data_IF_928181687202
#
_entry.id   IF_928181687202
#
_cell.length_a   1.000
_cell.length_b   1.000
_cell.length_c   1.000
_cell.angle_alpha   90.00
_cell.angle_beta   90.00
_cell.angle_gamma   90.00
#
_symmetry.space_group_name_H-M   'P 1'
#
loop_
_entity.id
_entity.type
_entity.pdbx_description
1 polymer ?
#
# COMPACT_ATOMS: atom_id res chain seq x y z
N UNK A 1 8.89 24.41 -21.29
CA UNK A 1 8.00 25.24 -21.77
C UNK A 1 6.85 24.86 -22.76
N UNK A 2 6.35 23.42 -22.16
CA UNK A 2 5.05 22.37 -22.66
C UNK A 2 3.66 23.48 -22.57
N UNK A 3 2.68 23.64 -23.54
CA UNK A 3 1.54 24.32 -23.47
C UNK A 3 0.85 22.82 -22.70
N UNK A 4 0.13 22.94 -21.51
CA UNK A 4 -0.44 21.58 -20.90
C UNK A 4 -1.94 21.70 -21.64
N UNK A 5 -1.61 20.73 -22.51
CA UNK A 5 -2.73 19.74 -22.12
C UNK A 5 -3.49 19.73 -21.22
N UNK A 6 -4.40 19.82 -20.27
CA UNK A 6 -5.12 19.75 -19.25
C UNK A 6 -5.15 18.33 -19.00
N UNK A 7 -4.86 17.36 -17.88
CA UNK A 7 -4.54 15.86 -17.64
C UNK A 7 -5.98 15.63 -17.59
N UNK A 8 -6.57 14.42 -18.04
CA UNK A 8 -7.89 13.82 -17.95
C UNK A 8 -8.13 14.18 -16.58
N UNK A 9 -7.11 13.76 -15.49
CA UNK A 9 -6.93 13.76 -13.70
C UNK A 9 -7.37 15.35 -13.85
N UNK A 10 -6.98 16.13 -14.02
CA UNK A 10 -7.10 17.80 -14.02
C UNK A 10 -8.57 17.94 -14.32
N UNK A 11 -9.00 17.39 -15.43
CA UNK A 11 -10.31 17.75 -16.03
C UNK A 11 -11.48 17.55 -15.31
N UNK A 12 -11.20 16.31 -14.59
CA UNK A 12 -12.06 15.30 -13.62
C UNK A 12 -12.16 16.03 -12.19
N UNK A 13 -11.17 16.38 -11.97
CA UNK A 13 -10.96 16.85 -10.16
C UNK A 13 -11.50 18.26 -10.62
N UNK A 14 -11.09 19.33 -11.79
CA UNK A 14 -11.98 20.34 -11.56
C UNK A 14 -13.61 20.04 -11.79
N UNK A 15 -13.76 19.24 -12.31
CA UNK A 15 -15.41 18.55 -12.44
C UNK A 15 -15.80 18.35 -11.17
N UNK A 16 -15.49 17.09 -10.48
CA UNK A 16 -15.93 16.32 -8.87
C UNK A 16 -16.20 18.27 -8.49
N UNK A 17 -14.98 19.04 -8.07
CA UNK A 17 -14.67 20.14 -7.31
C UNK A 17 -15.69 21.27 -7.39
N UNK A 18 -16.14 21.43 -8.54
CA UNK A 18 -17.34 21.88 -9.55
C UNK A 18 -19.11 21.64 -8.96
N UNK A 19 -19.04 19.97 -8.86
CA UNK A 19 -20.19 19.23 -8.39
C UNK A 19 -20.66 19.56 -7.19
N UNK A 20 -19.38 19.12 -6.18
CA UNK A 20 -19.18 19.58 -4.98
C UNK A 20 -20.15 20.70 -4.14
N UNK A 21 -19.30 21.87 -5.02
CA UNK A 21 -19.68 23.24 -4.92
C UNK A 21 -20.93 23.32 -4.99
N UNK A 22 -21.58 22.93 -5.96
CA UNK A 22 -23.13 22.86 -6.90
C UNK A 22 -24.17 22.38 -5.76
N UNK A 23 -23.46 21.60 -5.34
CA UNK A 23 -24.72 20.30 -4.17
C UNK A 23 -24.52 20.90 -2.70
N UNK A 24 -25.80 21.76 -2.79
CA UNK A 24 -25.59 22.30 -1.39
C UNK A 24 -26.31 20.88 -0.18
N UNK A 25 -26.23 20.14 -0.52
CA UNK A 25 -26.43 19.01 0.48
C UNK A 25 -24.50 18.73 0.72
N UNK A 26 -23.29 19.09 0.31
CA UNK A 26 -22.18 18.74 -0.03
C UNK A 26 -22.15 20.09 1.71
N UNK A 27 -21.56 19.62 2.54
CA UNK A 27 -21.49 20.37 3.91
C UNK A 27 -19.43 20.92 3.54
N UNK A 28 -18.95 19.82 3.68
CA UNK A 28 -17.46 19.88 3.30
C UNK A 28 -16.90 18.64 2.62
N UNK A 29 -16.03 19.27 1.48
CA UNK A 29 -15.00 18.11 1.14
C UNK A 29 -13.64 18.90 0.86
N UNK A 30 -12.63 17.45 1.20
CA UNK A 30 -11.62 17.53 1.11
C UNK A 30 -10.93 17.05 0.36
N UNK A 31 -9.60 16.86 -0.45
CA UNK A 31 -8.79 16.21 -1.54
C UNK A 31 -7.64 15.33 -0.65
N UNK A 32 -7.31 14.18 -0.81
CA UNK A 32 -5.79 13.48 -0.36
C UNK A 32 -4.93 13.04 -1.15
N UNK A 33 -3.92 12.44 -0.51
CA UNK A 33 -2.89 11.39 -1.58
C UNK A 33 -2.04 12.38 -2.97
N UNK A 34 -1.83 12.14 -3.41
CA UNK A 34 -0.47 12.78 -4.49
C UNK A 34 -0.89 13.74 -5.06
N UNK A 35 -1.82 14.21 -5.34
CA UNK A 35 -2.31 15.64 -6.10
C UNK A 35 -1.77 17.15 -5.03
N UNK A 36 -2.89 17.02 -3.84
CA UNK A 36 -2.46 17.44 -3.19
C UNK A 36 -1.00 17.94 -2.26
N UNK A 37 0.03 17.14 -2.46
CA UNK A 37 1.43 16.52 -1.94
C UNK A 37 2.25 17.08 -3.06
N UNK A 38 1.39 17.64 -4.20
CA UNK A 38 2.43 18.13 -5.52
C UNK A 38 3.43 16.98 -6.10
N UNK A 39 2.90 15.65 -5.74
CA UNK A 39 3.07 14.55 -6.22
C UNK A 39 1.99 13.84 -7.81
N UNK A 40 1.59 14.34 -7.91
CA UNK A 40 0.56 14.02 -8.76
C UNK A 40 0.61 13.67 -10.17
N UNK A 41 0.82 13.14 -10.94
CA UNK A 41 1.10 12.67 -12.60
C UNK A 41 -0.28 12.34 -13.14
N UNK A 42 -0.14 11.84 -14.56
CA UNK A 42 -0.12 10.96 -15.42
C UNK A 42 -1.14 9.51 -15.53
N UNK A 43 -0.82 9.19 -13.94
CA UNK A 43 -1.02 8.12 -13.58
C UNK A 43 -1.67 7.93 -12.01
N UNK A 44 -1.74 9.01 -11.69
CA UNK A 44 -2.31 9.45 -10.34
C UNK A 44 -3.86 9.25 -10.20
N UNK A 45 -4.58 8.65 -9.26
CA UNK A 45 -5.79 8.76 -9.29
C UNK A 45 -6.15 10.42 -8.15
N UNK A 46 -7.85 10.49 -8.60
CA UNK A 46 -8.40 11.52 -7.95
C UNK A 46 -9.14 11.21 -6.62
N UNK A 47 -8.88 11.43 -5.59
CA UNK A 47 -9.36 11.04 -4.38
C UNK A 47 -10.08 12.31 -3.56
N UNK A 48 -11.44 11.81 -2.85
CA UNK A 48 -11.66 13.05 -2.08
C UNK A 48 -12.73 12.28 -0.52
N UNK A 49 -12.39 13.07 0.30
CA UNK A 49 -13.36 12.70 1.15
C UNK A 49 -14.79 13.79 1.31
N UNK A 50 -16.11 13.35 1.19
CA UNK A 50 -16.91 14.49 1.06
C UNK A 50 -18.03 14.40 2.33
N UNK A 51 -18.28 15.59 2.73
CA UNK A 51 -19.55 15.78 3.94
C UNK A 51 -20.43 15.83 3.81
N UNK A 52 -21.92 15.25 3.82
CA UNK A 52 -23.21 15.28 2.97
C UNK A 52 -24.07 16.11 4.91
N UNK A 53 -25.14 16.62 4.71
CA UNK A 53 -25.70 17.59 5.64
C UNK A 53 -26.51 16.60 6.10
N UNK A 54 -27.06 15.54 5.77
CA UNK A 54 -28.29 14.98 6.04
C UNK A 54 -27.60 12.96 6.21
N UNK A 55 -28.00 12.61 7.74
CA UNK A 55 -27.38 10.97 7.88
C UNK A 55 -28.00 10.45 7.03
N UNK A 56 -29.48 10.28 6.84
CA UNK A 56 -30.34 9.50 5.94
C UNK A 56 -29.69 9.94 4.42
N UNK A 57 -29.34 10.81 3.92
CA UNK A 57 -28.56 11.26 2.90
C UNK A 57 -26.80 10.11 2.64
N UNK A 58 -26.26 10.35 4.09
CA UNK A 58 -25.23 9.39 4.23
C UNK A 58 -25.40 8.54 4.11
N UNK A 59 -26.34 7.34 4.69
CA UNK A 59 -26.71 6.14 5.21
C UNK A 59 -27.28 5.70 3.50
N UNK A 60 -27.69 5.91 3.08
CA UNK A 60 -28.66 5.88 1.53
C UNK A 60 -27.72 5.75 0.48
N UNK A 61 -25.98 6.66 0.85
CA UNK A 61 -25.12 6.45 -0.27
C UNK A 61 -24.08 5.60 0.62
N UNK A 62 -24.62 4.53 1.32
CA UNK A 62 -24.27 3.09 1.43
C UNK A 62 -24.23 2.09 0.34
N UNK A 63 -25.81 2.63 0.03
CA UNK A 63 -26.45 1.48 -0.80
C UNK A 63 -26.58 2.18 -2.21
N UNK A 64 -26.81 3.37 -2.66
CA UNK A 64 -26.84 4.27 -3.70
C UNK A 64 -25.45 5.53 -4.03
N UNK A 65 -24.69 4.97 -5.13
CA UNK A 65 -23.92 5.80 -5.58
C UNK A 65 -24.50 7.04 -5.40
N UNK A 66 -24.08 8.21 -5.12
CA UNK A 66 -24.23 9.71 -5.42
C UNK A 66 -24.08 10.37 -6.74
N UNK A 67 -25.10 11.39 -7.41
CA UNK A 67 -25.39 11.55 -8.42
C UNK A 67 -24.36 12.22 -9.28
N UNK A 68 -23.59 13.21 -8.91
CA UNK A 68 -22.14 13.30 -8.83
C UNK A 68 -21.44 12.33 -9.24
N UNK A 69 -21.42 11.21 -8.63
CA UNK A 69 -20.87 9.69 -9.16
C UNK A 69 -21.19 9.48 -10.63
N UNK A 70 -22.40 8.98 -10.73
CA UNK A 70 -22.67 9.02 -11.81
C UNK A 70 -22.87 9.91 -13.04
N UNK A 71 -22.96 10.81 -12.78
CA UNK A 71 -22.84 12.51 -14.17
C UNK A 71 -21.74 12.65 -14.29
N UNK A 72 -20.63 12.83 -12.62
CA UNK A 72 -19.36 13.49 -14.07
C UNK A 72 -18.62 12.44 -14.38
N UNK A 73 -18.22 12.94 -16.14
CA UNK A 73 -17.73 12.33 -16.50
C UNK A 73 -17.76 11.36 -17.06
N UNK A 74 -19.19 10.70 -16.89
CA UNK A 74 -19.61 9.13 -17.73
C UNK A 74 -18.49 7.91 -17.25
N UNK A 75 -19.18 7.51 -15.97
CA UNK A 75 -17.66 6.42 -15.69
C UNK A 75 -18.33 4.84 -15.96
N UNK A 76 -17.00 4.30 -16.75
CA UNK A 76 -17.53 2.88 -16.94
C UNK A 76 -17.76 2.00 -16.15
N UNK A 77 -17.89 2.31 -15.10
CA UNK A 77 -17.65 1.34 -13.76
C UNK A 77 -17.71 2.00 -12.16
N UNK A 78 -18.47 1.88 -11.21
CA UNK A 78 -19.07 2.51 -10.14
C UNK A 78 -18.80 1.47 -9.27
N UNK A 79 -18.20 1.26 -8.25
CA UNK A 79 -17.93 0.25 -7.02
C UNK A 79 -18.03 0.59 -5.83
N UNK A 80 -18.16 -0.19 -5.03
CA UNK A 80 -18.22 0.28 -3.45
C UNK A 80 -16.65 -1.04 -3.09
N UNK A 81 -15.71 0.11 -2.69
CA UNK A 81 -14.71 -1.09 -2.16
C UNK A 81 -14.77 -1.49 -0.90
N UNK A 82 -13.54 -2.32 -0.93
CA UNK A 82 -13.40 -3.05 0.87
C UNK A 82 -13.25 -2.12 1.86
N UNK A 83 -13.03 -0.88 1.88
CA UNK A 83 -12.87 0.36 3.01
C UNK A 83 -14.23 1.25 2.72
N UNK A 84 -15.23 0.85 2.14
CA UNK A 84 -16.67 1.61 2.09
C UNK A 84 -16.80 2.60 0.91
N UNK A 85 -15.86 3.05 0.36
CA UNK A 85 -15.74 4.37 -0.53
C UNK A 85 -16.30 3.27 -1.77
N UNK A 86 -16.43 4.51 -2.84
CA UNK A 86 -17.13 4.78 -3.60
C UNK A 86 -15.73 5.16 -4.80
N UNK A 87 -15.48 3.95 -5.98
CA UNK A 87 -14.73 4.26 -6.75
C UNK A 87 -15.09 4.52 -8.81
N UNK A 88 -15.19 5.26 -9.12
CA UNK A 88 -15.53 5.65 -10.64
C UNK A 88 -14.47 5.11 -11.26
N UNK A 89 -14.32 4.50 -12.26
CA UNK A 89 -13.41 4.39 -13.34
C UNK A 89 -14.00 5.03 -14.73
N UNK A 90 -13.45 5.92 -15.17
CA UNK A 90 -13.52 6.97 -16.26
C UNK A 90 -12.56 6.12 -17.55
N UNK A 91 -13.16 7.24 -18.78
CA UNK A 91 -11.92 7.18 -20.02
C UNK A 91 -10.92 7.97 -19.57
N UNK A 92 -9.87 6.27 -20.13
CA UNK A 92 -8.41 6.63 -20.20
C UNK A 92 -7.75 5.84 -18.97
N UNK A 93 -8.95 5.04 -18.43
CA UNK A 93 -8.76 4.54 -17.07
C UNK A 93 -8.42 5.37 -16.07
N UNK A 94 -8.59 6.76 -15.92
CA UNK A 94 -8.34 7.57 -14.32
C UNK A 94 -9.50 7.32 -13.17
N UNK A 95 -9.11 6.64 -12.35
CA UNK A 95 -9.76 6.44 -11.18
C UNK A 95 -10.12 7.46 -10.26
N UNK A 96 -11.42 7.65 -9.73
CA UNK A 96 -11.60 8.36 -8.91
C UNK A 96 -11.89 7.55 -7.56
N UNK A 97 -11.59 7.67 -6.43
CA UNK A 97 -12.02 7.22 -5.02
C UNK A 97 -12.49 8.47 -4.46
N UNK A 98 -13.83 8.38 -3.67
CA UNK A 98 -14.64 9.18 -3.00
C UNK A 98 -15.21 8.16 -1.76
N UNK A 99 -14.89 8.79 -0.58
CA UNK A 99 -15.66 8.75 0.88
C UNK A 99 -16.67 9.34 1.28
N UNK A 100 -18.12 8.89 1.45
CA UNK A 100 -19.28 9.73 1.86
C UNK A 100 -19.63 9.31 3.15
N UNK A 101 -19.46 10.41 3.87
CA UNK A 101 -20.12 10.50 5.55
C UNK A 101 -20.50 11.99 5.78
N UNK A 102 -21.36 11.53 7.21
CA UNK A 102 -22.23 12.67 7.60
C UNK A 102 -21.42 13.56 8.23
N UNK A 103 -22.23 14.87 7.61
CA UNK A 103 -21.45 16.27 8.47
C UNK A 103 -21.22 16.46 9.53
N UNK A 104 -21.87 15.64 10.63
CA UNK A 104 -21.72 15.43 11.87
C UNK A 104 -20.38 14.75 12.32
N UNK A 105 -19.92 13.79 11.49
CA UNK A 105 -18.44 12.95 11.81
C UNK A 105 -17.46 13.47 10.76
N UNK A 106 -17.87 14.73 10.69
CA UNK A 106 -16.33 15.77 9.61
C UNK A 106 -15.06 15.67 11.05
N UNK A 107 -15.36 15.34 12.85
CA UNK A 107 -14.11 14.74 13.28
C UNK A 107 -13.63 13.75 13.20
N UNK A 108 -13.80 12.99 12.66
CA UNK A 108 -13.59 11.56 12.33
C UNK A 108 -11.67 11.86 11.34
N UNK A 109 -11.95 12.65 10.52
CA UNK A 109 -10.25 13.52 10.02
C UNK A 109 -9.18 13.25 11.17
N UNK A 110 -10.01 14.03 12.64
CA UNK A 110 -8.85 13.84 13.24
C UNK A 110 -8.30 12.80 13.96
N UNK A 111 -8.77 11.90 13.62
CA UNK A 111 -8.42 10.50 13.72
C UNK A 111 -7.02 9.97 12.93
N UNK A 112 -6.83 10.78 11.78
CA UNK A 112 -5.87 10.37 10.85
C UNK A 112 -4.49 10.72 10.88
N UNK A 113 -2.96 9.72 11.06
CA UNK A 113 -2.06 9.52 11.19
C UNK A 113 -1.36 10.78 10.59
N UNK A 114 -1.69 11.67 9.86
CA UNK A 114 -1.24 12.45 9.10
C UNK A 114 -2.27 13.08 7.91
N UNK A 115 -1.74 14.59 7.57
CA UNK A 115 -2.49 15.11 6.42
C UNK A 115 -1.86 15.14 5.03
N UNK A 116 -0.26 14.95 5.14
CA UNK A 116 -0.07 14.55 4.16
C UNK A 116 0.22 16.34 2.89
N UNK A 117 -0.25 16.89 3.67
CA UNK A 117 -0.56 17.99 2.67
C UNK A 117 -0.61 19.31 3.34
N UNK A 118 -0.28 20.35 2.50
CA UNK A 118 -0.85 21.71 3.41
C UNK A 118 -2.14 21.66 3.13
N UNK A 119 -3.19 22.52 4.09
CA UNK A 119 -4.28 22.18 4.64
C UNK A 119 -4.99 22.89 3.08
N UNK A 120 -5.03 24.17 2.51
CA UNK A 120 -5.17 24.87 1.63
C UNK A 120 -5.23 24.21 0.46
N UNK A 121 -4.57 22.91 -0.05
CA UNK A 121 -4.21 22.25 -1.00
C UNK A 121 -5.36 21.11 -0.50
N UNK A 122 -5.51 20.86 0.72
CA UNK A 122 -6.48 19.80 0.54
C UNK A 122 -7.80 19.89 0.60
N UNK A 123 -8.25 21.31 1.37
CA UNK A 123 -9.61 21.39 1.74
C UNK A 123 -10.30 21.74 0.40
N UNK A 124 -10.90 21.52 -0.21
CA UNK A 124 -12.16 21.92 -1.54
C UNK A 124 -13.27 22.15 -1.11
N UNK A 125 -13.75 22.42 -0.07
CA UNK A 125 -15.16 22.89 0.65
C UNK A 125 -15.37 22.72 1.80
N UNK A 126 -16.00 24.01 2.48
CA UNK A 126 -16.00 24.21 3.83
C UNK A 126 -17.30 24.71 4.57
N UNK A 127 -18.35 24.44 4.78
CA UNK A 127 -19.23 25.29 4.37
C UNK A 127 -19.54 26.07 6.10
N UNK A 128 -19.16 24.47 7.01
CA UNK A 128 -20.02 24.70 8.22
C UNK A 128 -18.46 25.50 9.00
N UNK A 129 -17.30 25.48 8.56
CA UNK A 129 -15.96 25.88 9.21
C UNK A 129 -15.57 24.99 10.17
N UNK A 130 -15.83 23.94 9.77
CA UNK A 130 -15.69 22.81 11.01
C UNK A 130 -14.20 21.64 10.71
N UNK A 131 -14.41 21.76 9.13
CA UNK A 131 -13.42 20.66 8.38
C UNK A 131 -11.98 21.27 8.29
N UNK A 132 -12.14 22.54 8.54
CA UNK A 132 -10.56 22.84 7.94
C UNK A 132 -10.00 23.33 9.13
N UNK A 133 -10.20 23.46 10.86
CA UNK A 133 -9.43 23.06 11.96
C UNK A 133 -9.50 21.63 12.26
N UNK A 134 -9.91 20.91 11.35
CA UNK A 134 -10.09 19.37 11.53
C UNK A 134 -8.89 18.66 11.01
N UNK A 135 -8.74 19.37 9.62
CA UNK A 135 -7.15 18.93 8.69
C UNK A 135 -6.30 19.95 9.53
N UNK A 136 -6.44 20.90 10.20
CA UNK A 136 -5.05 21.89 10.52
C UNK A 136 -4.76 21.11 11.93
N UNK A 137 -5.49 20.19 12.49
CA UNK A 137 -5.05 19.50 14.01
C UNK A 137 -4.47 18.47 13.70
N UNK A 138 -4.09 17.64 12.16
CA UNK A 138 -3.41 16.98 11.89
C UNK A 138 -1.76 16.94 11.97
N UNK A 139 -0.74 16.71 12.31
CA UNK A 139 0.68 16.41 11.77
C UNK A 139 0.99 16.47 10.37
N UNK A 140 1.63 16.74 9.75
CA UNK A 140 1.73 17.08 8.43
C UNK A 140 2.47 15.54 7.58
N UNK A 141 3.18 14.86 8.83
CA UNK A 141 3.90 13.93 8.61
C UNK A 141 3.31 12.87 9.50
N UNK A 142 3.24 11.57 9.34
CA UNK A 142 2.92 10.57 10.00
C UNK A 142 3.98 10.49 11.02
N UNK A 143 3.70 9.85 12.11
CA UNK A 143 4.80 9.48 13.12
C UNK A 143 5.70 8.25 12.83
N UNK A 144 6.66 8.17 12.71
CA UNK A 144 7.53 7.05 12.61
C UNK A 144 8.19 6.45 13.88
N UNK A 145 8.05 5.45 13.79
CA UNK A 145 8.79 4.73 15.11
C UNK A 145 10.06 5.27 15.46
N UNK A 146 10.41 5.56 17.17
CA UNK A 146 11.38 6.96 17.28
C UNK A 146 11.96 6.24 18.65
N UNK A 147 11.47 4.57 18.71
CA UNK A 147 12.37 3.76 20.05
C UNK A 147 12.81 2.73 19.61
N UNK A 148 14.08 2.05 20.18
CA UNK A 148 14.42 0.74 19.76
C UNK A 148 13.46 -0.12 19.77
N UNK A 149 12.71 -0.21 20.57
CA UNK A 149 11.45 -1.14 20.84
C UNK A 149 10.57 -0.78 20.01
N UNK A 150 10.11 0.02 19.36
CA UNK A 150 9.34 0.24 17.98
C UNK A 150 9.89 0.15 16.85
N UNK A 151 10.99 0.21 17.09
CA UNK A 151 12.17 -0.23 15.48
C UNK A 151 12.43 -1.76 15.14
N UNK A 152 12.14 -2.60 16.70
CA UNK A 152 12.05 -4.02 16.84
C UNK A 152 11.18 -4.61 16.83
N UNK A 153 9.84 -4.22 16.92
CA UNK A 153 8.64 -4.51 16.55
C UNK A 153 8.08 -4.80 15.12
N UNK A 154 8.67 -3.63 14.60
CA UNK A 154 8.67 -3.29 12.47
C UNK A 154 9.83 -4.64 12.42
N UNK A 155 11.07 -4.77 12.58
CA UNK A 155 12.00 -6.50 12.77
C UNK A 155 10.50 -7.37 12.90
N UNK A 156 10.19 -7.55 13.93
CA UNK A 156 9.17 -8.65 14.40
C UNK A 156 7.86 -9.06 13.37
N UNK A 157 7.57 -7.95 12.69
CA UNK A 157 6.23 -8.03 12.00
C UNK A 157 6.98 -8.73 10.87
N UNK A 158 7.98 -8.54 10.14
CA UNK A 158 8.47 -8.87 9.21
C UNK A 158 8.64 -10.86 9.25
N UNK A 159 9.50 -10.79 10.96
CA UNK A 159 9.47 -12.16 11.23
C UNK A 159 8.17 -13.25 11.29
N UNK A 160 7.34 -12.66 11.62
CA UNK A 160 6.03 -13.27 11.77
C UNK A 160 5.49 -13.80 10.30
N UNK A 161 5.46 -12.84 9.59
CA UNK A 161 5.03 -12.79 8.33
C UNK A 161 5.76 -13.56 7.43
N UNK A 162 7.00 -13.88 7.81
CA UNK A 162 7.91 -14.93 7.44
C UNK A 162 7.42 -16.26 7.63
N UNK A 163 7.74 -16.40 8.79
CA UNK A 163 7.63 -17.82 9.56
C UNK A 163 6.34 -18.41 9.13
N UNK A 164 5.12 -17.27 9.06
CA UNK A 164 3.79 -18.05 8.77
C UNK A 164 3.53 -18.78 7.44
N UNK A 165 4.37 -17.45 6.33
CA UNK A 165 4.35 -18.49 4.56
C UNK A 165 5.43 -19.47 4.59
N UNK A 166 6.49 -19.42 5.03
CA UNK A 166 7.22 -20.75 5.30
C UNK A 166 6.74 -21.95 5.34
N UNK A 167 5.73 -21.94 6.80
CA UNK A 167 4.85 -22.97 6.96
C UNK A 167 3.73 -23.03 6.33
N UNK A 168 3.02 -22.51 5.83
CA UNK A 168 2.24 -22.61 4.69
C UNK A 168 2.90 -23.42 3.29
N UNK A 169 4.24 -22.81 2.97
CA UNK A 169 4.39 -23.52 2.19
C UNK A 169 4.93 -24.65 2.12
N UNK A 170 5.59 -25.36 3.20
CA UNK A 170 5.96 -26.06 4.25
C UNK A 170 4.70 -27.97 4.07
N UNK A 171 3.23 -27.07 3.94
CA UNK A 171 2.19 -27.67 3.58
C UNK A 171 1.44 -27.95 2.31
N UNK A 172 2.15 -27.41 1.02
CA UNK A 172 1.82 -27.20 -0.28
C UNK A 172 0.76 -25.89 -0.14
N UNK A 173 0.62 -25.58 0.49
CA UNK A 173 -0.36 -24.19 0.44
C UNK A 173 0.12 -23.46 -0.55
N UNK A 174 0.67 -23.41 -1.91
CA UNK A 174 0.98 -22.53 -2.12
C UNK A 174 0.79 -21.02 -2.54
N UNK A 175 -0.82 -20.46 -3.02
CA UNK A 175 -1.55 -19.50 -2.93
C UNK A 175 -1.24 -18.77 -1.87
N UNK A 176 -1.44 -19.54 -0.42
CA UNK A 176 -1.26 -18.64 0.86
C UNK A 176 0.00 -18.34 1.07
N UNK A 177 1.15 -19.02 0.84
CA UNK A 177 2.19 -18.64 0.98
C UNK A 177 2.70 -17.25 -0.10
N UNK A 178 2.10 -17.27 -1.16
CA UNK A 178 2.30 -16.31 -1.95
C UNK A 178 1.49 -15.01 -1.34
N UNK A 179 0.59 -15.26 -0.92
CA UNK A 179 -0.45 -14.18 -0.40
C UNK A 179 0.10 -13.55 1.37
N UNK A 180 0.86 -14.32 2.06
CA UNK A 180 2.32 -14.34 2.70
C UNK A 180 3.20 -13.32 2.57
N UNK A 181 3.78 -13.90 1.17
CA UNK A 181 5.17 -13.09 0.77
C UNK A 181 4.77 -11.68 0.30
N UNK A 182 3.57 -11.25 -0.17
CA UNK A 182 3.00 -9.40 -0.49
C UNK A 182 3.48 -9.06 1.17
N UNK A 183 2.60 -9.43 2.38
CA UNK A 183 2.93 -8.86 3.56
C UNK A 183 4.68 -9.15 4.21
N UNK A 184 5.52 -10.06 3.79
CA UNK A 184 6.88 -10.15 4.17
C UNK A 184 7.53 -9.18 3.04
N UNK A 185 6.98 -8.84 1.98
CA UNK A 185 7.89 -8.16 1.15
C UNK A 185 7.80 -6.10 1.64
N UNK A 186 6.08 -6.42 1.98
CA UNK A 186 5.71 -4.89 2.69
C UNK A 186 6.25 -4.52 3.88
N UNK A 187 6.35 -5.30 5.05
CA UNK A 187 7.64 -4.88 5.93
C UNK A 187 8.81 -4.68 5.47
N UNK A 188 9.59 -5.82 4.96
CA UNK A 188 11.17 -5.62 4.49
C UNK A 188 11.05 -4.05 3.54
N UNK A 189 9.87 -3.17 3.44
CA UNK A 189 10.28 -2.51 2.61
C UNK A 189 10.01 -1.28 3.52
N UNK A 190 9.51 -1.20 5.04
CA UNK A 190 9.52 -0.33 6.32
C UNK A 190 10.74 -1.08 7.48
N UNK A 191 11.57 -1.82 6.59
CA UNK A 191 12.68 -2.17 7.56
C UNK A 191 13.96 -1.43 6.67
N UNK A 192 13.49 -1.41 5.55
CA UNK A 192 14.60 -0.49 4.71
C UNK A 192 14.46 0.83 4.75
N UNK A 193 13.46 1.14 4.47
CA UNK A 193 13.30 2.91 4.80
C UNK A 193 13.78 3.35 6.08
N UNK A 194 13.60 2.60 7.50
CA UNK A 194 14.11 2.65 8.58
C UNK A 194 15.78 2.80 8.42
N UNK A 195 16.34 1.84 8.17
CA UNK A 195 17.52 1.43 7.62
C UNK A 195 18.40 2.60 6.60
N UNK A 196 17.94 3.22 5.91
CA UNK A 196 18.05 3.86 5.04
C UNK A 196 17.73 5.62 4.73
N UNK A 197 17.31 5.86 6.31
CA UNK A 197 16.55 7.19 7.01
C UNK A 197 15.47 7.96 5.52
N UNK A 198 14.70 7.38 4.82
CA UNK A 198 13.92 7.14 4.02
C UNK A 198 12.48 7.22 4.28
N UNK A 199 12.00 7.86 5.54
CA UNK A 199 10.64 7.45 5.90
C UNK A 199 9.65 8.57 5.89
N UNK A 200 9.82 9.44 5.24
CA UNK A 200 8.94 10.31 4.40
C UNK A 200 7.48 9.64 3.34
N UNK A 201 7.78 8.17 3.55
CA UNK A 201 6.07 7.77 2.79
C UNK A 201 6.33 6.59 3.58
N UNK A 202 6.22 6.60 5.03
CA UNK A 202 5.86 5.58 5.97
C UNK A 202 4.56 4.98 5.83
N UNK A 203 3.33 5.46 5.46
CA UNK A 203 2.35 5.28 5.39
C UNK A 203 1.90 4.50 3.84
N UNK A 204 3.08 4.42 2.98
CA UNK A 204 2.60 4.07 1.92
C UNK A 204 4.25 3.37 1.44
N UNK A 205 5.33 2.33 2.41
CA UNK A 205 6.12 2.02 2.29
C UNK A 205 6.51 1.89 0.95
N UNK A 206 6.12 1.08 -0.32
CA UNK A 206 6.07 1.16 -1.56
C UNK A 206 6.34 1.94 -2.34
N UNK A 207 5.78 3.37 -2.24
CA UNK A 207 5.78 4.60 -2.92
C UNK A 207 7.13 4.84 -3.44
N UNK A 208 7.69 4.93 -4.50
CA UNK A 208 8.42 5.48 -5.30
C UNK A 208 10.20 4.85 -4.61
N UNK A 209 10.08 3.31 -4.01
CA UNK A 209 11.05 2.94 -3.09
C UNK A 209 12.49 2.79 -4.53
N UNK A 210 12.22 2.61 -5.53
CA UNK A 210 13.39 2.71 -6.94
C UNK A 210 13.93 4.12 -6.49
N UNK A 211 13.31 5.22 -6.35
CA UNK A 211 13.69 6.73 -6.24
C UNK A 211 14.74 6.56 -4.73
N UNK A 212 13.88 6.33 -3.72
CA UNK A 212 13.79 6.86 -2.63
C UNK A 212 14.94 5.95 -1.88
N UNK A 213 14.94 4.57 -2.02
CA UNK A 213 16.04 3.53 -1.66
C UNK A 213 17.49 3.53 -1.99
N UNK A 214 18.33 2.58 -1.87
CA UNK A 214 20.04 2.58 -2.46
C UNK A 214 19.49 1.40 -3.20
N UNK A 215 19.59 1.47 -4.56
CA UNK A 215 19.54 0.44 -5.79
C UNK A 215 19.98 -0.88 -5.79
N UNK A 216 20.84 -1.39 -4.11
CA UNK A 216 21.08 -2.55 -4.05
C UNK A 216 19.72 -3.26 -3.08
N UNK A 217 19.28 -2.10 -2.10
CA UNK A 217 18.37 -2.99 -1.86
C UNK A 217 16.95 -2.74 -2.49
N UNK A 218 16.87 -2.51 -3.61
CA UNK A 218 15.74 -2.57 -4.58
C UNK A 218 15.96 -3.54 -5.37
N UNK A 219 17.04 -3.72 -5.79
CA UNK A 219 17.71 -4.86 -6.42
C UNK A 219 17.13 -6.35 -5.92
N UNK A 220 17.54 -6.27 -4.16
CA UNK A 220 17.39 -7.56 -3.40
C UNK A 220 15.86 -7.43 -2.70
N UNK A 221 14.85 -6.66 -2.73
CA UNK A 221 13.38 -6.87 -2.67
C UNK A 221 13.05 -7.61 -3.99
N UNK A 222 13.66 -6.72 -5.26
CA UNK A 222 12.62 -7.38 -6.41
C UNK A 222 13.21 -9.08 -6.29
N UNK A 223 14.10 -9.70 -5.93
CA UNK A 223 14.04 -11.00 -5.49
C UNK A 223 13.43 -11.45 -4.51
N UNK A 224 12.88 -10.97 -3.37
CA UNK A 224 11.60 -11.41 -2.81
C UNK A 224 10.40 -11.03 -3.53
N UNK A 225 10.29 -12.08 -5.21
CA UNK A 225 8.80 -12.09 -5.62
C UNK A 225 8.88 -13.04 -6.31
N UNK A 226 7.78 -13.79 -6.32
CA UNK A 226 7.88 -15.23 -6.76
C UNK A 226 6.42 -15.49 -8.00
N UNK A 227 6.43 -16.34 -8.98
CA UNK A 227 5.36 -17.10 -9.12
C UNK A 227 4.75 -17.86 -8.37
N UNK A 228 3.47 -18.72 -8.14
CA UNK A 228 3.29 -19.37 -7.22
C UNK A 228 3.23 -20.84 -7.57
N UNK A 229 4.53 -21.29 -7.81
CA UNK A 229 5.54 -22.23 -7.45
C UNK A 229 6.60 -22.79 -6.99
N UNK A 230 6.21 -24.21 -5.88
CA UNK A 230 7.10 -24.43 -4.85
C UNK A 230 8.68 -24.02 -5.06
N UNK A 231 9.33 -23.81 -6.03
CA UNK A 231 10.93 -23.61 -5.75
C UNK A 231 10.99 -22.60 -6.33
N UNK A 232 10.00 -21.58 -7.37
CA UNK A 232 10.40 -19.85 -7.08
C UNK A 232 9.57 -19.36 -5.80
N UNK A 233 8.67 -19.61 -5.12
CA UNK A 233 8.22 -18.86 -3.48
C UNK A 233 9.80 -19.58 -2.86
N UNK A 234 9.97 -20.90 -2.67
CA UNK A 234 11.22 -21.03 -1.80
C UNK A 234 12.40 -20.25 -1.74
N UNK A 235 12.87 -19.64 -3.36
CA UNK A 235 14.14 -18.90 -3.45
C UNK A 235 13.55 -17.34 -3.16
N UNK A 236 12.19 -16.82 -3.37
CA UNK A 236 12.16 -15.55 -2.47
C UNK A 236 12.05 -15.45 -1.40
N UNK A 237 11.12 -16.74 -0.53
CA UNK A 237 11.65 -16.86 1.52
C UNK A 237 13.19 -16.79 1.35
N UNK A 238 13.49 -17.47 0.86
CA UNK A 238 15.64 -17.25 1.25
C UNK A 238 15.87 -16.04 1.13
N UNK A 239 15.22 -15.52 -0.19
CA UNK A 239 16.01 -13.95 -0.36
C UNK A 239 15.46 -13.22 0.61
N UNK A 240 14.02 -13.10 1.14
CA UNK A 240 13.37 -12.36 1.74
C UNK A 240 14.11 -12.84 3.59
N UNK A 241 14.55 -13.74 4.05
CA UNK A 241 15.16 -13.96 5.00
C UNK A 241 16.80 -13.13 4.60
N UNK A 242 17.54 -13.35 3.93
CA UNK A 242 18.72 -13.12 3.63
C UNK A 242 18.69 -11.36 3.66
N UNK A 243 18.14 -10.80 3.38
CA UNK A 243 17.33 -9.27 3.17
C UNK A 243 16.79 -8.73 4.23
N UNK A 244 16.31 -9.54 5.26
CA UNK A 244 15.25 -8.90 6.40
C UNK A 244 16.82 -9.34 7.53
N UNK A 245 17.36 -10.30 7.75
CA UNK A 245 18.31 -10.45 8.75
C UNK A 245 19.41 -9.49 8.66
N UNK A 246 19.90 -9.12 7.48
CA UNK A 246 20.97 -7.96 7.50
C UNK A 246 20.05 -6.58 7.89
N UNK A 247 18.86 -6.62 7.16
CA UNK A 247 18.20 -5.33 7.69
C UNK A 247 18.38 -5.02 8.82
N UNK A 248 17.87 -6.19 10.02
CA UNK A 248 17.69 -6.19 11.27
C UNK A 248 18.81 -6.35 12.13
N UNK A 249 20.06 -6.34 11.83
CA UNK A 249 21.23 -6.77 11.91
C UNK A 249 21.44 -4.74 11.98
N UNK A 250 21.12 -4.46 11.35
CA UNK A 250 21.70 -2.64 10.59
C UNK A 250 20.81 -2.51 11.42
N UNK A 251 19.18 -2.34 12.05
CA UNK A 251 18.82 -1.72 12.42
C UNK A 251 19.06 -1.91 14.12
N UNK A 252 19.20 -3.28 14.38
CA UNK A 252 19.71 -3.20 15.67
C UNK A 252 20.97 -2.93 16.50
N UNK A 253 21.95 -2.68 15.60
CA UNK A 253 23.30 -1.78 15.36
C UNK A 253 23.12 -0.38 15.88
N UNK A 254 22.09 0.09 15.16
CA UNK A 254 21.82 2.09 15.33
C UNK A 254 20.93 1.99 15.96
N UNK A 255 19.78 1.49 16.70
CA UNK A 255 18.86 1.72 17.56
C UNK A 255 18.88 0.70 19.18
N UNK A 256 20.36 0.35 19.13
CA UNK A 256 20.72 -0.21 20.31
C UNK A 256 20.00 -1.43 20.97
N UNK A 257 19.21 -2.47 20.58
CA UNK A 257 18.55 -3.53 20.35
C UNK A 257 19.14 -5.09 19.76
N UNK A 258 18.52 -6.50 20.34
CA UNK A 258 18.96 -7.19 19.87
C UNK A 258 18.97 -7.45 18.59
N UNK A 259 20.10 -8.35 17.95
CA UNK A 259 19.29 -9.58 16.43
C UNK A 259 18.44 -10.24 16.86
N UNK A 260 18.34 -10.92 15.68
CA UNK A 260 17.33 -12.32 16.32
C UNK A 260 18.66 -13.43 15.98
N UNK A 261 19.17 -13.44 16.73
CA UNK A 261 20.11 -14.81 16.58
C UNK A 261 19.73 -16.37 16.60
N UNK A 262 18.73 -16.07 17.51
CA UNK A 262 17.89 -17.36 17.88
C UNK A 262 16.97 -17.67 16.66
N UNK A 263 16.89 -16.90 16.01
CA UNK A 263 15.15 -16.91 14.68
C UNK A 263 16.43 -17.14 13.59
N UNK A 264 17.42 -17.13 13.80
CA UNK A 264 18.30 -17.45 12.50
C UNK A 264 18.74 -18.87 12.38
N UNK A 265 19.31 -18.75 13.52
CA UNK A 265 19.64 -20.61 14.12
C UNK A 265 18.66 -21.76 13.74
N UNK A 266 17.31 -20.98 13.87
CA UNK A 266 15.94 -22.16 13.64
C UNK A 266 15.92 -21.89 12.39
N UNK A 267 16.06 -20.30 11.61
CA UNK A 267 15.86 -20.62 10.33
C UNK A 267 17.23 -21.59 9.45
N UNK A 268 18.09 -21.28 9.42
CA UNK A 268 19.49 -22.14 9.23
C UNK A 268 18.72 -23.55 9.22
N UNK A 269 19.17 -24.14 10.63
CA UNK A 269 18.82 -25.59 11.02
C UNK A 269 17.42 -26.14 10.07
N UNK A 270 16.39 -25.19 9.99
CA UNK A 270 15.60 -25.83 9.27
C UNK A 270 15.54 -25.95 7.54
N UNK A 271 16.47 -25.11 7.05
CA UNK A 271 17.00 -24.91 5.56
C UNK A 271 18.09 -26.18 5.37
N UNK A 272 18.92 -26.88 6.56
CA UNK A 272 19.33 -27.79 6.65
C UNK A 272 18.14 -29.02 6.45
N UNK A 273 17.61 -29.06 7.13
CA UNK A 273 16.79 -30.09 7.04
C UNK A 273 15.93 -30.55 5.98
N UNK A 274 15.63 -29.75 5.06
CA UNK A 274 14.71 -29.87 3.82
C UNK A 274 15.54 -29.43 2.54
N UNK A 275 16.57 -29.78 2.98
CA UNK A 275 17.68 -29.59 1.38
C UNK A 275 17.79 -31.19 0.46
N UNK A 276 17.15 -32.28 0.95
CA UNK A 276 17.16 -33.35 0.63
C UNK A 276 16.12 -33.33 -0.12
N UNK A 277 14.92 -32.62 0.34
CA UNK A 277 13.68 -33.39 -0.42
C UNK A 277 13.46 -31.84 -1.28
N UNK A 278 14.32 -30.94 -1.29
CA UNK A 278 14.02 -29.67 -2.25
C UNK A 278 15.02 -30.44 -3.73
N UNK A 279 16.16 -31.31 -2.93
CA UNK A 279 16.84 -31.80 -4.40
C UNK A 279 15.97 -32.70 -5.19
N UNK A 280 15.28 -34.00 -4.29
CA UNK A 280 14.73 -34.48 -5.36
C UNK A 280 13.45 -34.26 -5.81
N UNK A 281 12.74 -32.79 -5.10
CA UNK A 281 11.47 -32.43 -6.30
C UNK A 281 12.07 -31.56 -7.18
N UNK A 282 13.14 -31.07 -7.44
CA UNK A 282 13.75 -30.53 -8.45
C UNK A 282 13.70 -31.58 -9.53
N UNK A 283 14.27 -32.85 -9.18
CA UNK A 283 15.12 -34.07 -10.16
C UNK A 283 13.90 -34.51 -10.83
N UNK A 284 12.65 -34.51 -9.89
CA UNK A 284 11.54 -34.90 -10.63
C UNK A 284 10.62 -34.59 -11.37
N UNK A 285 10.79 -32.84 -11.61
CA UNK A 285 10.25 -31.82 -12.45
C UNK A 285 11.07 -31.49 -13.59
N UNK A 286 12.29 -31.74 -13.47
CA UNK A 286 13.23 -32.19 -14.42
C UNK A 286 13.12 -32.83 -14.93
N UNK A 287 12.77 -34.31 -14.88
CA UNK A 287 12.55 -35.47 -15.74
C UNK A 287 11.02 -35.55 -15.87
N UNK A 288 10.65 -34.99 -15.18
CA UNK A 288 8.80 -34.53 -16.15
C UNK A 288 8.65 -33.51 -17.16
N UNK A 289 9.52 -32.61 -17.14
CA UNK A 289 9.66 -31.37 -18.25
C UNK A 289 10.61 -32.20 -19.49
N UNK A 290 11.53 -33.19 -19.16
CA UNK A 290 12.19 -33.67 -20.35
C UNK A 290 11.47 -34.80 -20.89
N UNK A 291 10.24 -35.52 -20.09
CA UNK A 291 9.05 -36.06 -21.37
C UNK A 291 8.05 -35.46 -21.83
N UNK A 292 7.63 -34.08 -21.77
CA UNK A 292 6.77 -33.08 -22.45
C UNK A 292 7.37 -32.92 -24.03
N UNK A 293 8.83 -32.44 -23.85
CA UNK A 293 9.36 -32.65 -24.98
C UNK A 293 8.81 -33.78 -26.11
N UNK A 294 8.10 -33.04 -27.38
CA UNK A 294 7.65 -33.88 -28.45
C UNK A 294 9.26 -34.07 -29.50
N UNK A 295 9.48 -35.49 -29.67
CA UNK A 295 10.55 -35.90 -30.18
C UNK A 295 10.17 -34.77 -31.98
N UNK A 296 11.61 -34.63 -32.55
CA UNK A 296 12.05 -33.55 -33.69
C UNK A 296 11.01 -33.50 -34.70
N UNK A 297 10.48 -32.41 -34.88
CA UNK A 297 9.82 -32.33 -35.82
C UNK A 297 10.29 -30.63 -36.28
#
# INVERSE_FOLDING_TARGET
>A
MSSSATSRQDALDAAYRAAFTADERVRAALTYGSRPAGLGDAWSDVEYWVFVADEQSAADHLEHPPKWLCEVGDPALLVRNEFGAWVAVHAGLVRVEVHVWPAADVDVVRGWPARGAPVEAMVVLDRDGALTPAVAALPEDPRVPGTAAEVAQVCGRFANWWVLGHNVSGRGEWERSQDALAHVRRELLWMARLSGDATGRWLTPSRLAERDLAPEVVEALGRVSARTEPADLARAYDSAWALGDRLWRALAAMWGFDPPDRLAGWVEAEAQDRAPARAEATEAELTSSRRCRPPGG
#
